data_IF_436831490177
#
_entry.id   IF_436831490177
#
_cell.length_a   1.000
_cell.length_b   1.000
_cell.length_c   1.000
_cell.angle_alpha   90.00
_cell.angle_beta   90.00
_cell.angle_gamma   90.00
#
_symmetry.space_group_name_H-M   'P 1'
#
loop_
_entity.id
_entity.type
_entity.pdbx_description
1 polymer ?
#
# COMPACT_ATOMS: atom_id res chain seq x y z
N UNK A 1 -26.92 -6.36 -16.43
CA UNK A 1 -25.28 -5.84 -16.98
C UNK A 1 -24.70 -6.13 -15.99
N UNK A 2 -23.54 -6.75 -15.70
CA UNK A 2 -22.59 -7.07 -14.78
C UNK A 2 -21.86 -5.83 -13.93
N UNK A 3 -22.31 -6.46 -12.84
CA UNK A 3 -21.98 -5.31 -11.84
C UNK A 3 -20.00 -5.31 -12.01
N UNK A 4 -19.38 -4.52 -12.55
CA UNK A 4 -17.63 -4.70 -12.37
C UNK A 4 -17.59 -4.73 -10.90
N UNK A 5 -17.14 -5.16 -10.24
CA UNK A 5 -16.56 -5.24 -8.96
C UNK A 5 -15.31 -4.35 -8.96
N UNK A 6 -15.48 -3.19 -8.11
CA UNK A 6 -14.58 -2.49 -8.21
C UNK A 6 -13.75 -2.75 -7.10
N UNK A 7 -12.58 -3.16 -7.77
CA UNK A 7 -11.35 -3.08 -7.62
C UNK A 7 -11.01 -2.29 -6.41
N UNK A 8 -10.39 -2.35 -4.78
CA UNK A 8 -10.22 -1.73 -3.94
C UNK A 8 -8.66 -1.85 -3.54
N UNK A 9 -7.88 -1.02 -2.98
CA UNK A 9 -6.60 -1.06 -2.11
C UNK A 9 -6.76 -1.77 -0.98
N UNK A 10 -6.25 -3.25 -0.37
CA UNK A 10 -6.68 -3.55 0.57
C UNK A 10 -6.34 -2.69 2.09
N UNK A 11 -4.76 -1.89 1.89
CA UNK A 11 -4.52 -1.04 2.52
C UNK A 11 -4.99 0.09 2.81
N UNK A 12 -5.30 0.88 2.00
CA UNK A 12 -5.85 2.10 2.13
C UNK A 12 -7.65 2.40 1.40
N UNK A 13 -7.96 0.97 1.43
CA UNK A 13 -9.28 1.20 0.90
C UNK A 13 -10.02 1.88 0.04
N UNK A 14 -8.63 2.83 -1.10
CA UNK A 14 -9.61 3.76 -2.30
C UNK A 14 -9.38 2.63 -3.17
N UNK A 15 -10.88 3.19 -4.19
CA UNK A 15 -11.10 2.19 -5.46
C UNK A 15 -10.64 2.58 -6.59
N UNK A 16 -10.74 1.28 -7.73
CA UNK A 16 -9.94 1.30 -8.80
C UNK A 16 -10.62 2.66 -9.54
N UNK A 17 -11.38 3.24 -9.57
CA UNK A 17 -12.53 4.22 -9.76
C UNK A 17 -11.36 5.64 -10.11
N UNK A 18 -11.24 5.86 -8.63
CA UNK A 18 -10.10 6.83 -7.62
C UNK A 18 -8.70 7.06 -8.56
N UNK A 19 -7.98 5.52 -8.17
CA UNK A 19 -6.45 5.04 -8.42
C UNK A 19 -6.29 4.14 -9.07
N UNK A 20 -5.66 4.17 -9.59
CA UNK A 20 -5.13 2.79 -10.61
C UNK A 20 -4.88 1.45 -9.28
N UNK A 21 -5.57 0.71 -8.71
CA UNK A 21 -5.69 -0.51 -8.30
C UNK A 21 -5.01 -1.82 -9.52
N UNK A 22 -3.84 -2.50 -9.00
CA UNK A 22 -3.23 -3.85 -9.32
C UNK A 22 -3.15 -4.44 -8.51
N UNK A 23 -3.06 -5.88 -8.45
CA UNK A 23 -2.83 -7.23 -8.01
C UNK A 23 -1.28 -6.65 -8.30
N UNK A 24 -0.50 -6.78 -7.14
CA UNK A 24 0.72 -6.52 -7.03
C UNK A 24 1.41 -7.82 -5.64
N UNK A 25 2.28 -7.85 -6.28
CA UNK A 25 2.96 -9.11 -5.52
C UNK A 25 3.13 -8.57 -4.66
N UNK A 26 3.04 -9.34 -3.47
CA UNK A 26 4.33 -9.25 -1.99
C UNK A 26 5.42 -9.38 -2.35
N UNK A 27 5.72 -10.82 -2.55
CA UNK A 27 7.24 -11.21 -2.63
C UNK A 27 7.03 -11.35 -4.87
N UNK A 28 8.22 -10.81 -4.83
CA UNK A 28 8.39 -10.38 -6.51
C UNK A 28 9.15 -11.78 -6.72
N UNK A 29 9.01 -11.88 -7.89
CA UNK A 29 9.25 -13.31 -9.05
C UNK A 29 10.68 -13.18 -8.25
N UNK A 30 11.75 -12.36 -8.86
CA UNK A 30 13.25 -12.24 -8.70
C UNK A 30 13.76 -13.44 -7.59
N UNK A 31 13.11 -13.29 -6.23
CA UNK A 31 13.83 -14.02 -5.16
C UNK A 31 12.86 -15.58 -4.88
N UNK A 32 12.51 -16.00 -5.71
CA UNK A 32 11.55 -17.59 -6.20
C UNK A 32 9.97 -17.22 -4.93
N UNK A 33 9.12 -16.23 -5.10
CA UNK A 33 8.27 -16.27 -4.70
C UNK A 33 7.73 -17.15 -5.81
N UNK A 34 6.59 -18.10 -5.24
CA UNK A 34 5.36 -19.32 -6.15
C UNK A 34 4.64 -17.96 -6.73
N UNK A 35 4.32 -18.31 -8.15
CA UNK A 35 3.14 -17.33 -8.82
C UNK A 35 1.76 -17.92 -8.16
N UNK A 36 1.64 -18.18 -7.03
CA UNK A 36 0.39 -18.18 -6.48
C UNK A 36 -0.16 -17.19 -6.19
N UNK A 37 -1.67 -17.45 -6.37
CA UNK A 37 -2.76 -16.62 -6.63
C UNK A 37 -2.82 -16.17 -4.98
N UNK A 38 -2.07 -16.91 -4.10
CA UNK A 38 -2.03 -16.36 -2.34
C UNK A 38 -1.13 -15.17 -2.68
N UNK A 39 0.17 -15.12 -3.64
CA UNK A 39 1.03 -13.96 -3.05
C UNK A 39 0.15 -12.55 -3.52
N UNK A 40 -0.44 -12.22 -4.29
CA UNK A 40 -1.01 -10.89 -4.75
C UNK A 40 -1.93 -10.41 -3.88
N UNK A 41 -1.71 -8.85 -3.44
CA UNK A 41 -3.00 -7.98 -3.12
C UNK A 41 -3.28 -7.18 -3.61
N UNK A 42 -4.50 -6.26 -4.31
CA UNK A 42 -5.08 -5.34 -4.81
C UNK A 42 -4.77 -4.60 -3.71
N UNK A 43 -3.66 -3.83 -4.53
CA UNK A 43 -3.11 -2.60 -3.81
C UNK A 43 -2.86 -0.84 -5.34
N UNK A 44 -2.97 -0.36 -4.28
CA UNK A 44 -2.52 1.21 -5.52
C UNK A 44 -1.32 1.48 -5.25
N UNK A 45 -0.20 1.90 -6.21
CA UNK A 45 0.89 2.08 -6.70
C UNK A 45 2.26 3.14 -5.21
N UNK A 46 0.36 3.51 -5.03
CA UNK A 46 1.04 4.30 -3.25
C UNK A 46 1.52 2.89 -2.44
N UNK A 47 0.67 2.88 -2.23
CA UNK A 47 0.39 1.68 -1.16
C UNK A 47 1.52 0.54 -1.00
N UNK A 48 1.58 -0.05 -2.69
CA UNK A 48 2.83 -1.10 -2.93
C UNK A 48 3.95 -0.33 -3.30
N UNK A 49 4.10 0.76 -3.34
CA UNK A 49 5.84 1.04 -3.27
C UNK A 49 6.33 1.14 -1.92
N UNK A 50 5.56 1.80 -0.58
CA UNK A 50 5.63 1.74 0.98
C UNK A 50 5.86 0.72 1.27
N UNK A 51 5.34 -0.34 0.98
CA UNK A 51 5.32 -1.41 1.34
C UNK A 51 6.75 -2.30 0.75
N UNK A 52 7.09 -2.13 -0.33
CA UNK A 52 8.20 -2.25 -0.90
C UNK A 52 9.80 -1.48 -0.35
N UNK A 53 9.52 -0.39 -0.02
CA UNK A 53 10.03 0.01 0.72
C UNK A 53 10.54 0.06 2.14
N UNK A 54 9.49 -0.54 2.93
CA UNK A 54 9.60 -0.83 4.20
C UNK A 54 10.10 -2.14 4.84
N UNK A 55 9.49 -3.19 4.07
CA UNK A 55 9.71 -4.37 3.87
C UNK A 55 10.45 -4.89 2.73
N UNK A 56 12.12 -5.24 2.87
CA UNK A 56 12.52 -5.90 1.81
C UNK A 56 11.60 -7.45 1.59
N UNK A 57 12.20 -7.26 -0.08
CA UNK A 57 10.77 -8.79 -0.25
C UNK A 57 11.36 -10.33 0.36
N UNK A 58 12.63 -10.22 0.98
CA UNK A 58 12.82 -11.76 2.00
C UNK A 58 12.51 -11.61 3.05
N UNK A 59 11.33 -10.55 3.69
CA UNK A 59 10.49 -10.31 5.06
C UNK A 59 9.50 -10.37 4.80
N UNK A 60 8.46 -9.96 2.94
CA UNK A 60 7.56 -10.25 2.96
C UNK A 60 7.04 -11.92 2.43
N UNK A 61 8.27 -12.61 2.31
CA UNK A 61 8.38 -14.41 2.14
C UNK A 61 6.95 -14.51 3.59
N UNK A 62 5.81 -14.51 3.91
CA UNK A 62 5.16 -15.26 4.96
C UNK A 62 4.51 -13.84 5.87
N UNK A 63 4.65 -12.90 5.38
CA UNK A 63 3.78 -11.68 6.61
C UNK A 63 2.51 -11.16 5.28
N UNK A 64 2.12 -11.74 4.77
CA UNK A 64 1.07 -11.21 3.53
C UNK A 64 -0.18 -10.40 4.06
N UNK A 65 -0.82 -10.88 4.97
CA UNK A 65 -1.69 -10.41 5.88
C UNK A 65 -1.21 -9.89 7.08
N UNK A 66 -0.09 -10.47 7.65
CA UNK A 66 0.37 -9.34 9.04
C UNK A 66 1.45 -8.07 8.49
N UNK A 67 1.58 -7.97 6.97
CA UNK A 67 1.81 -6.76 6.67
C UNK A 67 1.08 -5.59 6.42
N UNK A 68 -0.32 -6.02 5.94
CA UNK A 68 -1.76 -5.11 6.59
C UNK A 68 -1.73 -4.82 7.63
N UNK A 69 -1.35 -5.41 8.76
CA UNK A 69 -1.60 -4.98 10.45
C UNK A 69 -0.92 -4.30 10.76
N UNK A 70 0.64 -4.15 10.22
CA UNK A 70 1.68 -3.06 10.55
C UNK A 70 1.32 -1.79 10.40
N UNK A 71 1.58 -1.31 12.14
CA UNK A 71 0.47 -0.22 12.09
C UNK A 71 1.13 1.32 11.63
N UNK A 72 2.60 1.33 11.19
CA UNK A 72 2.99 2.07 9.70
C UNK A 72 2.46 1.92 8.88
N UNK A 73 1.95 0.53 8.44
CA UNK A 73 1.26 0.27 6.97
C UNK A 73 -0.47 0.87 7.05
N UNK A 74 -0.95 0.50 7.86
CA UNK A 74 -2.30 1.09 8.54
C UNK A 74 -2.14 2.49 8.13
N UNK A 75 -0.98 3.45 9.25
CA UNK A 75 -1.08 4.47 9.33
C UNK A 75 -0.93 5.33 8.07
N UNK A 76 -0.06 4.98 6.95
CA UNK A 76 -0.03 4.99 5.25
C UNK A 76 -0.83 4.89 5.02
N UNK A 77 -1.51 3.99 5.23
CA UNK A 77 -3.25 3.63 4.23
C UNK A 77 -4.38 4.82 4.76
N UNK A 78 -4.00 5.43 5.89
CA UNK A 78 -4.80 6.40 6.41
C UNK A 78 -4.56 8.29 5.21
N UNK A 79 -2.77 8.01 5.72
CA UNK A 79 -2.09 9.17 5.18
C UNK A 79 -2.34 9.55 3.95
N UNK A 80 -2.16 8.38 3.18
CA UNK A 80 -2.36 8.61 1.91
C UNK A 80 -3.90 8.57 1.19
N UNK A 81 -5.19 8.51 1.98
CA UNK A 81 -6.40 9.02 1.93
C UNK A 81 -6.63 10.39 2.56
N UNK A 82 -5.57 10.83 3.27
CA UNK A 82 -5.86 12.43 4.10
C UNK A 82 -6.02 13.36 2.64
N UNK A 83 -7.06 14.36 2.86
CA UNK A 83 -6.97 15.57 2.12
C UNK A 83 -5.39 16.41 1.80
N UNK A 84 -4.51 15.90 2.64
CA UNK A 84 -3.40 16.72 2.74
C UNK A 84 -2.60 16.15 1.52
N UNK A 85 -2.83 14.51 1.42
CA UNK A 85 -1.97 14.05 0.32
C UNK A 85 -2.69 13.70 -1.10
N UNK A 86 -4.11 13.74 -1.00
CA UNK A 86 -5.06 14.19 -2.46
C UNK A 86 -4.49 15.11 -2.84
N UNK A 87 -4.48 16.24 -2.50
CA UNK A 87 -4.10 17.54 -3.22
C UNK A 87 -2.99 17.78 -3.74
N UNK A 88 -1.81 16.92 -3.31
CA UNK A 88 -0.52 16.94 -4.02
C UNK A 88 -0.05 15.55 -3.76
N UNK A 89 -0.51 14.58 -4.77
CA UNK A 89 0.47 13.15 -4.87
C UNK A 89 1.48 13.30 -5.35
N UNK A 90 2.74 13.83 -4.60
CA UNK A 90 3.91 13.55 -4.99
C UNK A 90 4.82 12.18 -4.57
N UNK A 91 4.75 11.26 -5.88
CA UNK A 91 5.09 9.86 -5.18
C UNK A 91 6.58 9.96 -5.06
N UNK A 92 7.31 10.33 -5.32
CA UNK A 92 9.20 10.94 -5.26
C UNK A 92 9.20 10.58 -3.68
N UNK A 93 8.83 11.57 -3.29
CA UNK A 93 8.84 11.67 -1.16
C UNK A 93 8.09 10.92 -0.41
N UNK A 94 7.39 10.48 -1.18
CA UNK A 94 5.55 9.92 -0.27
C UNK A 94 6.29 9.55 1.38
N UNK A 95 7.20 8.87 1.30
CA UNK A 95 7.95 8.08 2.61
C UNK A 95 8.31 9.53 3.45
N UNK A 96 8.83 10.47 3.14
CA UNK A 96 9.22 11.56 4.00
C UNK A 96 8.24 12.08 4.24
N UNK A 97 7.04 12.57 3.32
CA UNK A 97 5.83 13.26 3.74
C UNK A 97 4.94 12.57 4.41
N UNK A 98 5.07 11.08 4.95
CA UNK A 98 4.50 10.17 5.66
C UNK A 98 5.53 10.48 6.59
N UNK A 99 6.24 10.54 7.63
CA UNK A 99 7.37 10.62 8.36
C UNK A 99 6.85 12.06 8.93
N UNK A 100 6.75 13.02 8.01
CA UNK A 100 6.24 14.90 8.33
C UNK A 100 4.99 14.77 9.39
N UNK A 101 4.02 13.79 8.34
CA UNK A 101 2.86 13.77 8.65
C UNK A 101 2.72 13.14 9.91
N UNK A 102 3.57 11.89 9.90
CA UNK A 102 3.04 11.25 11.70
C UNK A 102 3.91 12.20 12.82
N UNK A 103 4.53 12.84 12.50
CA UNK A 103 5.07 13.80 13.67
C UNK A 103 4.17 14.95 13.63
N UNK A 104 3.39 15.30 12.89
CA UNK A 104 2.18 16.42 12.78
C UNK A 104 1.49 15.68 14.09
N UNK A 105 1.08 14.22 13.89
CA UNK A 105 -0.13 13.90 14.15
C UNK A 105 0.19 12.79 15.71
N UNK A 106 1.84 12.79 16.06
CA UNK A 106 1.97 12.30 17.06
C UNK A 106 3.10 13.58 18.27
N UNK A 107 2.41 14.71 18.16
CA UNK A 107 2.60 15.80 19.21
C UNK A 107 0.97 15.55 19.87
N UNK A 108 1.39 14.43 20.84
CA UNK A 108 0.29 14.54 21.95
C UNK A 108 0.35 13.38 22.46
#
# INVERSE_FOLDING_TARGET
MAEVAEMKCENCGRSGKITQIRLHHIVPRESHGGDEQDNRLPLCSACERFIHFRYPNRVLMGLKEKVLQEKDVQLFGVFVTSPEYIRRPDVRDIENDFEKWKLRRGGG
#
